data_IF_619754357254
#
_entry.id   IF_619754357254
#
_cell.length_a   1.000
_cell.length_b   1.000
_cell.length_c   1.000
_cell.angle_alpha   90.00
_cell.angle_beta   90.00
_cell.angle_gamma   90.00
#
_symmetry.space_group_name_H-M   'P 1'
#
loop_
_entity.id
_entity.type
_entity.pdbx_description
1 polymer ?
#
# COMPACT_ATOMS: atom_id res chain seq x y z
N UNK A 1 15.17 -12.75 -53.99
CA UNK A 1 15.27 -11.01 -53.27
C UNK A 1 14.64 -11.20 -52.10
N UNK A 2 15.14 -11.77 -50.98
CA UNK A 2 14.20 -11.16 -49.83
C UNK A 2 14.64 -9.47 -48.98
N UNK A 3 13.63 -9.04 -48.83
CA UNK A 3 13.79 -7.60 -48.05
C UNK A 3 14.22 -8.02 -46.78
N UNK A 4 15.30 -6.96 -46.63
CA UNK A 4 15.82 -6.98 -45.03
C UNK A 4 15.25 -5.78 -44.01
N UNK A 5 14.23 -6.32 -43.47
CA UNK A 5 13.30 -5.61 -42.57
C UNK A 5 14.47 -4.73 -41.15
N UNK A 6 14.78 -4.12 -41.60
CA UNK A 6 15.72 -2.90 -41.09
C UNK A 6 14.96 -2.45 -39.72
N UNK A 7 13.77 -2.52 -39.39
CA UNK A 7 13.31 -2.46 -38.07
C UNK A 7 13.41 -3.53 -37.21
N UNK A 8 13.92 -4.95 -37.48
CA UNK A 8 14.55 -6.35 -36.55
C UNK A 8 15.74 -5.82 -36.37
N UNK A 9 16.75 -5.00 -36.95
CA UNK A 9 18.15 -5.07 -36.35
C UNK A 9 18.25 -3.77 -35.75
N UNK A 10 17.31 -2.84 -35.71
CA UNK A 10 17.38 -1.76 -34.73
C UNK A 10 16.91 -2.04 -33.11
N UNK A 11 16.02 -3.24 -33.24
CA UNK A 11 15.15 -3.86 -32.12
C UNK A 11 16.34 -4.51 -31.29
N UNK A 12 17.12 -5.94 -31.86
CA UNK A 12 17.72 -6.56 -31.19
C UNK A 12 19.56 -6.17 -31.39
N UNK A 13 20.02 -5.11 -32.29
CA UNK A 13 21.26 -4.84 -32.45
C UNK A 13 21.70 -4.29 -31.43
N UNK A 14 22.63 -4.55 -30.43
CA UNK A 14 23.45 -4.24 -29.05
C UNK A 14 24.29 -3.42 -29.94
N UNK A 15 24.47 -2.17 -29.61
CA UNK A 15 25.46 -1.13 -29.72
C UNK A 15 25.99 -0.33 -28.11
N UNK A 16 27.41 -0.01 -28.36
CA UNK A 16 28.04 0.57 -27.32
C UNK A 16 28.00 1.71 -27.62
N UNK A 17 27.28 3.08 -27.11
CA UNK A 17 27.34 3.96 -26.83
C UNK A 17 27.14 4.82 -25.81
N UNK A 18 28.14 5.58 -24.77
CA UNK A 18 27.73 6.19 -23.70
C UNK A 18 27.26 7.53 -24.04
N UNK A 19 26.05 7.98 -22.70
CA UNK A 19 25.29 9.49 -23.15
C UNK A 19 24.00 9.34 -23.62
N UNK A 20 23.33 8.79 -22.96
CA UNK A 20 21.95 9.46 -23.48
C UNK A 20 20.84 7.91 -22.55
N UNK A 21 20.93 6.93 -22.29
CA UNK A 21 20.09 6.02 -22.37
C UNK A 21 19.36 5.45 -21.21
N UNK A 22 19.53 5.81 -20.15
CA UNK A 22 19.09 5.94 -18.47
C UNK A 22 17.97 6.78 -18.13
N UNK A 23 17.33 7.56 -19.01
CA UNK A 23 15.93 7.87 -19.11
C UNK A 23 15.09 6.98 -19.95
N UNK A 24 15.49 6.64 -21.71
CA UNK A 24 14.63 6.15 -22.02
C UNK A 24 14.58 4.55 -21.45
N UNK A 25 15.00 3.83 -21.52
CA UNK A 25 15.00 2.64 -20.65
C UNK A 25 13.83 2.29 -19.93
N UNK A 26 14.06 3.13 -18.77
CA UNK A 26 12.79 3.40 -17.84
C UNK A 26 11.59 3.73 -18.57
N UNK A 27 10.95 4.50 -19.61
CA UNK A 27 9.82 4.73 -20.37
C UNK A 27 9.28 3.61 -21.40
N UNK A 28 10.46 2.11 -21.38
CA UNK A 28 10.07 0.80 -21.81
C UNK A 28 9.91 -0.22 -21.18
N UNK A 29 9.98 0.26 -20.06
CA UNK A 29 10.03 -0.85 -18.25
C UNK A 29 8.47 -0.40 -18.03
N UNK A 30 7.54 0.90 -18.35
CA UNK A 30 6.11 0.50 -17.64
C UNK A 30 5.24 0.07 -18.94
N UNK A 31 4.01 -0.50 -18.31
CA UNK A 31 3.13 -1.06 -19.50
C UNK A 31 2.18 0.04 -19.91
N UNK A 32 2.44 0.94 -19.07
CA UNK A 32 1.68 2.49 -19.69
C UNK A 32 1.83 2.80 -20.86
N UNK A 33 3.15 2.43 -21.64
CA UNK A 33 4.07 3.51 -22.64
C UNK A 33 4.76 2.16 -23.82
N UNK A 34 4.05 1.01 -23.53
CA UNK A 34 4.62 -0.08 -24.37
C UNK A 34 3.80 -0.86 -24.77
N UNK A 35 3.20 -0.74 -26.32
CA UNK A 35 2.07 -1.40 -27.16
C UNK A 35 2.50 -3.24 -26.94
N UNK A 36 3.85 -3.54 -26.64
CA UNK A 36 4.57 -4.64 -26.87
C UNK A 36 3.89 -5.70 -25.76
N UNK A 37 3.71 -4.86 -24.43
CA UNK A 37 2.86 -5.53 -23.51
C UNK A 37 1.57 -5.67 -23.55
N UNK A 38 0.78 -5.14 -24.76
CA UNK A 38 -0.70 -5.35 -24.65
C UNK A 38 -0.62 -6.23 -25.60
N UNK A 39 0.32 -6.85 -26.70
CA UNK A 39 0.31 -7.60 -27.33
C UNK A 39 1.36 -9.03 -27.40
N UNK A 40 0.95 -9.56 -26.23
CA UNK A 40 1.46 -11.07 -26.61
C UNK A 40 2.63 -11.77 -25.90
N UNK A 41 3.52 -10.93 -26.15
CA UNK A 41 5.24 -11.75 -26.38
C UNK A 41 5.54 -12.40 -25.04
N UNK A 42 5.10 -14.25 -25.67
CA UNK A 42 5.73 -14.83 -24.80
C UNK A 42 6.89 -14.84 -25.01
N UNK A 43 7.68 -14.45 -23.52
CA UNK A 43 9.15 -14.79 -23.38
C UNK A 43 8.96 -15.40 -21.95
N UNK A 44 9.40 -15.81 -21.33
CA UNK A 44 9.76 -16.86 -19.93
C UNK A 44 9.64 -15.71 -18.61
N UNK A 45 9.77 -14.69 -18.78
CA UNK A 45 9.79 -13.61 -18.16
C UNK A 45 8.63 -12.92 -18.13
N UNK A 46 7.32 -13.63 -18.49
CA UNK A 46 6.09 -12.57 -18.24
C UNK A 46 5.09 -13.83 -18.00
N UNK A 47 4.37 -12.58 -17.45
CA UNK A 47 2.83 -13.92 -16.66
C UNK A 47 2.22 -13.98 -17.53
N UNK A 48 1.79 -15.20 -17.60
CA UNK A 48 1.28 -16.02 -19.13
C UNK A 48 -0.14 -15.48 -18.96
N UNK A 49 -0.93 -15.45 -20.81
CA UNK A 49 -2.07 -14.60 -20.41
C UNK A 49 -3.30 -15.78 -20.05
N UNK A 50 -2.66 -17.24 -20.06
CA UNK A 50 -3.66 -18.12 -19.52
C UNK A 50 -3.36 -18.20 -17.75
N UNK A 51 -2.13 -17.78 -17.36
CA UNK A 51 -2.18 -18.36 -15.81
C UNK A 51 -2.96 -16.40 -14.96
N UNK A 52 -3.04 -15.61 -15.73
CA UNK A 52 -3.74 -14.21 -15.37
C UNK A 52 -4.96 -14.68 -15.67
N UNK A 53 -5.49 -15.04 -16.80
CA UNK A 53 -7.03 -15.22 -17.34
C UNK A 53 -7.81 -16.56 -16.07
N UNK A 54 -7.05 -17.43 -15.25
CA UNK A 54 -7.18 -18.16 -14.47
C UNK A 54 -7.31 -17.44 -13.58
N UNK A 55 -6.21 -16.77 -12.96
CA UNK A 55 -6.23 -15.58 -11.75
C UNK A 55 -7.80 -14.78 -11.51
N UNK A 56 -8.41 -14.26 -12.84
CA UNK A 56 -9.15 -13.73 -12.97
C UNK A 56 -11.12 -14.48 -12.60
N UNK A 57 -10.51 -15.93 -13.40
CA UNK A 57 -11.75 -16.64 -13.12
C UNK A 57 -12.03 -17.21 -11.16
N UNK A 58 -10.53 -17.41 -10.82
CA UNK A 58 -10.26 -17.47 -9.72
C UNK A 58 -11.11 -16.48 -8.71
N UNK A 59 -10.75 -15.09 -9.09
CA UNK A 59 -11.30 -13.98 -8.55
C UNK A 59 -12.61 -13.58 -8.16
N UNK A 60 -13.29 -14.45 -9.25
CA UNK A 60 -14.91 -13.96 -9.54
C UNK A 60 -15.37 -15.57 -8.68
N UNK A 61 -15.13 -16.65 -8.49
CA UNK A 61 -15.52 -17.82 -7.96
C UNK A 61 -15.17 -18.40 -6.82
N UNK A 62 -13.56 -17.87 -6.04
CA UNK A 62 -12.73 -18.65 -5.08
C UNK A 62 -11.64 -17.48 -4.90
N UNK A 63 -12.29 -16.44 -4.26
CA UNK A 63 -11.28 -15.65 -3.57
C UNK A 63 -9.68 -15.78 -2.99
N UNK A 64 -10.58 -16.63 -2.12
CA UNK A 64 -9.04 -17.46 -1.31
C UNK A 64 -8.13 -17.93 -2.31
N UNK A 65 -8.37 -19.07 -3.31
CA UNK A 65 -7.67 -19.34 -4.14
C UNK A 65 -6.84 -18.22 -5.27
N UNK A 66 -7.53 -17.40 -5.08
CA UNK A 66 -6.98 -16.14 -5.88
C UNK A 66 -6.00 -15.18 -5.48
N UNK A 67 -6.56 -15.14 -4.03
CA UNK A 67 -5.55 -14.56 -3.23
C UNK A 67 -3.94 -15.44 -2.96
N UNK A 68 -4.40 -16.81 -3.38
CA UNK A 68 -2.88 -17.53 -2.99
C UNK A 68 -2.60 -17.35 -4.20
N UNK A 69 -2.78 -17.38 -4.97
CA UNK A 69 -2.10 -17.37 -7.27
C UNK A 69 -1.19 -16.28 -6.69
N UNK A 70 -2.18 -14.75 -6.52
CA UNK A 70 -1.25 -13.40 -6.15
C UNK A 70 -0.32 -13.70 -5.28
N UNK A 71 -0.28 -14.33 -3.84
CA UNK A 71 0.52 -14.08 -3.03
C UNK A 71 1.96 -15.20 -3.63
N UNK A 72 1.72 -16.27 -4.81
CA UNK A 72 2.78 -16.64 -5.57
C UNK A 72 3.35 -15.83 -6.33
N UNK A 73 2.67 -15.28 -6.87
CA UNK A 73 3.26 -14.48 -7.55
C UNK A 73 4.09 -12.94 -7.35
N UNK A 74 3.68 -12.12 -5.81
CA UNK A 74 4.21 -11.82 -5.10
C UNK A 74 6.15 -12.32 -4.66
N UNK A 75 5.75 -13.84 -4.35
CA UNK A 75 7.18 -14.35 -3.48
C UNK A 75 7.79 -14.97 -5.16
N UNK A 76 7.75 -14.57 -5.92
CA UNK A 76 8.42 -15.03 -7.40
C UNK A 76 9.10 -13.43 -7.84
N UNK A 77 10.12 -13.45 -7.65
CA UNK A 77 11.00 -12.35 -8.15
C UNK A 77 11.27 -12.88 -9.55
N UNK A 78 10.85 -11.25 -10.46
CA UNK A 78 11.78 -11.83 -11.94
C UNK A 78 13.02 -11.59 -12.37
N UNK A 79 13.92 -11.85 -13.29
CA UNK A 79 14.76 -11.98 -13.34
C UNK A 79 15.57 -10.62 -13.76
N UNK A 80 14.31 -9.33 -14.16
CA UNK A 80 14.50 -8.48 -14.90
C UNK A 80 14.37 -6.98 -13.58
N UNK A 81 14.66 -7.64 -12.16
CA UNK A 81 13.88 -6.39 -11.30
C UNK A 81 12.60 -6.79 -10.53
N UNK A 82 11.99 -6.54 -9.61
CA UNK A 82 10.53 -7.09 -8.97
C UNK A 82 9.81 -8.01 -9.23
N UNK A 83 8.95 -8.16 -8.78
CA UNK A 83 7.86 -9.36 -8.68
C UNK A 83 7.09 -9.85 -9.96
N UNK A 84 6.44 -11.07 -10.08
CA UNK A 84 5.27 -11.31 -10.63
C UNK A 84 3.89 -10.45 -10.05
N UNK A 85 4.14 -10.22 -8.92
CA UNK A 85 2.47 -9.38 -8.71
C UNK A 85 2.38 -8.34 -8.63
N UNK A 86 3.77 -7.53 -8.68
CA UNK A 86 3.69 -5.85 -9.30
C UNK A 86 3.20 -6.15 -10.70
N UNK A 87 3.78 -7.00 -11.73
CA UNK A 87 3.04 -7.15 -12.98
C UNK A 87 1.83 -7.54 -13.40
N UNK A 88 0.95 -7.96 -12.35
CA UNK A 88 -0.05 -8.83 -12.26
C UNK A 88 -1.12 -6.98 -11.77
N UNK A 89 -0.65 -6.67 -11.11
CA UNK A 89 -1.82 -4.89 -10.39
C UNK A 89 -1.67 -4.31 -11.59
N UNK A 90 -0.31 -4.26 -12.73
CA UNK A 90 -0.06 -3.54 -13.97
C UNK A 90 -1.15 -4.00 -14.69
N UNK A 91 -1.10 -5.57 -15.04
CA UNK A 91 -2.23 -5.54 -16.10
C UNK A 91 -3.86 -5.13 -15.15
N UNK A 92 -4.04 -5.75 -13.97
CA UNK A 92 -4.90 -5.37 -13.60
C UNK A 92 -5.79 -4.08 -13.96
N UNK A 93 -4.70 -2.95 -13.64
CA UNK A 93 -4.84 -1.67 -13.83
C UNK A 93 -5.30 -1.72 -15.41
N UNK A 94 -4.18 -2.36 -16.43
CA UNK A 94 -4.65 -2.28 -17.81
C UNK A 94 -5.99 -2.79 -18.40
N UNK A 95 -6.44 -3.40 -17.42
CA UNK A 95 -7.64 -4.21 -17.38
C UNK A 95 -9.19 -3.84 -17.77
N UNK A 96 -8.92 -3.11 -16.41
CA UNK A 96 -9.98 -2.42 -16.01
C UNK A 96 -11.11 -2.34 -16.28
N UNK A 97 -10.98 -1.47 -17.35
CA UNK A 97 -11.76 -1.07 -18.06
C UNK A 97 -13.00 -2.31 -19.16
N UNK A 98 -12.32 -3.42 -19.18
CA UNK A 98 -12.21 -4.82 -19.54
C UNK A 98 -13.49 -5.63 -18.65
N UNK A 99 -13.03 -5.62 -17.50
CA UNK A 99 -13.61 -6.62 -16.56
C UNK A 99 -15.26 -6.27 -15.86
N UNK A 100 -15.79 -7.25 -15.96
CA UNK A 100 -16.97 -6.79 -15.34
C UNK A 100 -17.42 -6.82 -14.04
N UNK A 101 -18.36 -6.35 -13.46
CA UNK A 101 -18.64 -6.28 -11.96
C UNK A 101 -18.23 -7.42 -11.10
N UNK A 102 -18.29 -8.50 -10.99
CA UNK A 102 -18.04 -9.74 -10.13
C UNK A 102 -16.02 -9.63 -10.24
N UNK A 103 -16.13 -9.95 -11.38
CA UNK A 103 -14.08 -9.83 -11.24
C UNK A 103 -13.61 -8.65 -10.64
N UNK A 104 -14.28 -7.40 -11.22
CA UNK A 104 -13.96 -6.69 -9.91
C UNK A 104 -14.15 -6.36 -8.91
N UNK A 105 -15.70 -6.80 -8.13
CA UNK A 105 -15.18 -7.22 -6.39
C UNK A 105 -14.73 -8.39 -6.20
N UNK A 106 -14.43 -9.05 -6.97
CA UNK A 106 -13.44 -10.41 -6.51
C UNK A 106 -12.27 -9.94 -6.67
N UNK A 107 -11.46 -9.02 -7.26
CA UNK A 107 -10.53 -8.91 -7.11
C UNK A 107 -9.79 -7.76 -5.87
N UNK A 108 -11.35 -7.03 -5.47
CA UNK A 108 -11.53 -5.91 -4.44
C UNK A 108 -11.39 -7.23 -2.78
N UNK A 109 -12.30 -7.76 -3.19
CA UNK A 109 -11.99 -9.17 -2.33
C UNK A 109 -10.49 -9.71 -2.08
N UNK A 110 -9.94 -9.96 -3.32
CA UNK A 110 -8.47 -10.36 -3.24
C UNK A 110 -7.54 -9.36 -2.19
N UNK A 111 -7.77 -8.09 -2.81
CA UNK A 111 -6.67 -7.02 -1.97
C UNK A 111 -7.03 -6.70 -0.46
N UNK A 112 -8.32 -6.68 -0.17
CA UNK A 112 -8.94 -7.35 1.54
C UNK A 112 -8.03 -8.36 2.04
N UNK A 113 -7.88 -9.43 1.64
CA UNK A 113 -6.75 -10.41 1.79
C UNK A 113 -5.49 -10.32 2.37
N UNK A 114 -4.74 -9.63 0.50
CA UNK A 114 -2.98 -10.18 0.86
C UNK A 114 -2.58 -8.78 1.06
N UNK A 115 -3.05 -7.39 0.66
CA UNK A 115 -2.49 -6.29 0.79
C UNK A 115 -1.20 -5.91 1.63
N UNK A 116 -2.08 -6.23 2.87
CA UNK A 116 -1.22 -5.80 3.95
C UNK A 116 0.19 -6.68 4.11
N UNK A 117 0.04 -8.02 3.63
CA UNK A 117 1.72 -8.96 3.66
C UNK A 117 2.37 -8.30 2.24
N UNK A 118 1.54 -8.32 1.07
CA UNK A 118 2.04 -8.06 0.03
C UNK A 118 3.16 -6.29 0.58
N UNK A 119 2.57 -5.40 1.09
CA UNK A 119 3.25 -4.05 1.31
C UNK A 119 4.44 -5.00 1.99
N UNK A 120 4.18 -5.47 3.27
CA UNK A 120 5.07 -5.75 4.24
C UNK A 120 6.29 -6.71 3.56
N UNK A 121 6.21 -7.11 2.82
CA UNK A 121 7.08 -7.24 1.98
C UNK A 121 7.78 -6.97 1.16
N UNK A 122 6.86 -6.05 0.74
CA UNK A 122 7.68 -4.83 -0.43
C UNK A 122 6.77 -3.59 -0.23
N UNK A 123 7.36 -2.75 0.59
CA UNK A 123 7.11 -1.73 1.36
C UNK A 123 6.95 -0.63 0.04
N UNK A 124 7.98 -0.44 -0.71
CA UNK A 124 7.89 0.56 -1.94
C UNK A 124 9.28 -0.31 -2.75
N UNK A 125 8.58 -0.17 -3.94
CA UNK A 125 9.79 -0.86 -5.06
C UNK A 125 9.76 0.18 -5.95
N UNK A 126 9.00 0.63 -6.61
CA UNK A 126 9.85 2.53 -6.95
C UNK A 126 9.33 3.70 -6.70
N UNK A 127 9.65 4.75 -6.76
CA UNK A 127 10.19 6.00 -6.41
C UNK A 127 9.02 6.35 -6.35
N UNK A 128 7.66 6.15 -7.38
CA UNK A 128 6.85 7.33 -7.59
C UNK A 128 5.49 6.50 -7.29
N UNK A 129 5.70 5.17 -7.22
CA UNK A 129 4.30 4.49 -6.50
C UNK A 129 4.60 3.36 -5.99
N UNK A 130 3.53 3.37 -4.32
CA UNK A 130 3.22 2.21 -3.51
C UNK A 130 2.61 0.71 -4.26
N UNK A 131 2.61 -0.34 -3.60
CA UNK A 131 1.36 -1.53 -4.02
C UNK A 131 -0.11 -1.08 -4.01
N UNK A 132 0.02 -0.10 -2.60
CA UNK A 132 -1.32 0.86 -2.14
C UNK A 132 -1.86 1.93 -2.66
N UNK A 133 -0.80 2.91 -3.57
CA UNK A 133 -1.50 3.52 -4.30
C UNK A 133 -2.05 2.95 -5.67
N UNK A 134 -1.23 1.80 -6.36
CA UNK A 134 -1.56 1.15 -7.65
C UNK A 134 -3.00 0.58 -6.82
N UNK A 135 -3.38 0.00 -6.34
CA UNK A 135 -4.35 -0.85 -5.63
C UNK A 135 -6.11 0.25 -5.63
N UNK A 136 -5.40 1.41 -5.17
CA UNK A 136 -6.09 2.56 -5.14
C UNK A 136 -6.53 2.82 -6.38
N UNK A 137 -5.80 3.25 -7.26
CA UNK A 137 -5.92 3.27 -8.54
C UNK A 137 -6.65 2.83 -9.44
N UNK A 138 -6.11 1.04 -9.38
CA UNK A 138 -7.62 0.50 -9.74
C UNK A 138 -8.77 -0.18 -9.06
N UNK A 139 -9.09 0.47 -7.90
CA UNK A 139 -10.38 0.65 -7.60
C UNK A 139 -11.16 2.03 -8.07
N UNK A 140 -10.41 3.14 -7.97
CA UNK A 140 -10.86 4.59 -8.91
C UNK A 140 -11.46 4.11 -10.50
N UNK A 141 -10.21 2.90 -11.06
CA UNK A 141 -10.55 2.65 -12.40
C UNK A 141 -11.71 1.55 -12.89
N UNK A 142 -12.13 0.91 -11.60
CA UNK A 142 -13.19 0.30 -11.47
C UNK A 142 -14.46 1.07 -11.49
N UNK A 143 -14.71 2.01 -10.71
CA UNK A 143 -15.97 2.74 -10.47
C UNK A 143 -16.05 3.77 -11.70
N UNK A 144 -15.06 4.23 -12.12
CA UNK A 144 -14.99 5.02 -13.59
C UNK A 144 -15.58 3.75 -14.61
N UNK A 145 -14.92 2.73 -15.35
CA UNK A 145 -15.48 1.79 -15.76
C UNK A 145 -15.93 0.74 -16.17
N UNK A 146 -16.03 -0.15 -14.97
CA UNK A 146 -16.96 -1.33 -14.74
C UNK A 146 -18.31 -0.84 -14.44
N UNK A 147 -19.25 -1.22 -15.61
CA UNK A 147 -20.46 -1.26 -16.23
C UNK A 147 -21.22 -1.56 -14.02
N UNK A 148 -21.90 -0.85 -13.69
CA UNK A 148 -22.81 -1.47 -11.99
C UNK A 148 -22.21 -1.71 -11.21
N UNK A 149 -20.42 -1.73 -11.38
CA UNK A 149 -19.57 -1.17 -9.83
C UNK A 149 -20.33 -0.30 -8.78
N UNK A 150 -20.30 -1.59 -7.62
CA UNK A 150 -20.95 -1.10 -6.41
C UNK A 150 -20.22 -1.68 -4.95
N UNK A 151 -18.67 -1.40 -4.52
CA UNK A 151 -18.36 -1.70 -3.39
C UNK A 151 -19.19 -2.06 -2.76
N UNK A 152 -20.27 -1.47 -2.21
CA UNK A 152 -21.11 -1.70 -1.18
C UNK A 152 -21.40 -3.15 -1.26
N UNK A 153 -21.71 -3.92 -2.10
CA UNK A 153 -22.20 -5.33 -1.95
C UNK A 153 -20.73 -6.25 -1.62
N UNK A 154 -19.92 -6.16 -0.97
CA UNK A 154 -18.81 -6.86 -0.46
C UNK A 154 -18.07 -6.17 0.55
N UNK A 155 -18.06 -4.67 0.52
CA UNK A 155 -18.29 -3.99 2.08
C UNK A 155 -17.58 -4.68 3.20
N UNK A 156 -19.18 -5.15 3.81
CA UNK A 156 -19.40 -6.00 5.21
C UNK A 156 -18.49 -7.76 5.09
N UNK A 157 -18.51 -8.10 3.93
CA UNK A 157 -17.87 -9.20 4.03
C UNK A 157 -16.54 -8.79 3.80
N UNK A 158 -15.93 -7.99 3.64
CA UNK A 158 -14.27 -7.75 3.48
C UNK A 158 -14.37 -6.87 4.76
N UNK A 159 -14.86 -6.46 5.29
CA UNK A 159 -14.11 -5.52 6.47
C UNK A 159 -14.81 -6.64 7.62
N UNK A 160 -15.42 -7.49 7.41
CA UNK A 160 -15.60 -8.66 8.85
C UNK A 160 -14.51 -9.57 8.48
N UNK A 161 -13.86 -10.23 6.86
CA UNK A 161 -12.99 -11.52 7.01
C UNK A 161 -11.90 -10.98 6.45
N UNK A 162 -11.88 -10.09 5.88
CA UNK A 162 -10.23 -9.63 4.66
C UNK A 162 -9.11 -9.36 5.80
N UNK A 163 -7.88 -9.60 5.62
CA UNK A 163 -6.68 -10.12 6.69
C UNK A 163 -6.15 -8.56 6.29
N UNK A 164 -6.35 -7.87 5.36
CA UNK A 164 -5.51 -6.47 5.47
C UNK A 164 -6.08 -5.18 5.84
N UNK A 165 -6.00 -5.41 7.31
CA UNK A 165 -6.78 -3.98 7.85
C UNK A 165 -6.24 -2.97 7.44
N UNK A 166 -4.65 -2.76 7.58
CA UNK A 166 -4.14 -1.58 6.90
C UNK A 166 -4.64 -1.09 6.07
N UNK A 167 -4.32 -1.32 4.85
CA UNK A 167 -5.16 -1.60 3.53
C UNK A 167 -6.67 -1.15 3.64
N UNK A 168 -7.11 -1.85 4.33
CA UNK A 168 -9.01 -1.80 3.94
C UNK A 168 -8.79 0.09 4.97
N UNK A 169 -8.33 0.48 6.17
CA UNK A 169 -8.52 1.47 6.78
C UNK A 169 -8.05 2.43 5.52
N UNK A 170 -6.71 2.32 5.13
CA UNK A 170 -5.65 3.34 4.75
C UNK A 170 -6.34 3.40 3.17
N UNK A 171 -6.54 2.69 2.44
CA UNK A 171 -6.82 2.82 1.14
C UNK A 171 -8.76 3.36 0.78
N UNK A 172 -9.42 2.05 1.58
CA UNK A 172 -10.92 2.46 1.58
C UNK A 172 -11.74 3.09 2.56
N UNK A 173 -11.00 3.25 3.44
CA UNK A 173 -11.63 3.91 4.64
C UNK A 173 -11.28 5.55 4.57
N UNK A 174 -9.85 5.65 4.30
CA UNK A 174 -9.57 7.22 4.40
C UNK A 174 -10.03 7.70 3.64
N UNK A 175 -9.97 7.43 2.14
CA UNK A 175 -10.36 7.87 1.04
C UNK A 175 -11.67 8.13 0.87
N UNK A 176 -12.69 7.25 1.69
CA UNK A 176 -14.30 7.76 1.62
C UNK A 176 -14.20 8.49 2.65
N UNK A 177 -13.65 8.33 3.68
CA UNK A 177 -13.41 9.59 4.57
C UNK A 177 -13.75 10.91 4.17
N UNK A 178 -12.46 11.11 3.47
CA UNK A 178 -12.14 12.62 2.69
C UNK A 178 -12.90 12.71 1.60
N UNK A 179 -13.36 11.97 0.57
CA UNK A 179 -14.70 12.13 -0.62
C UNK A 179 -15.93 12.57 0.14
N UNK A 180 -16.36 12.20 1.02
CA UNK A 180 -17.51 12.28 2.14
C UNK A 180 -17.20 13.98 2.71
N UNK A 181 -16.30 14.26 2.60
CA UNK A 181 -15.83 15.28 3.49
C UNK A 181 -16.10 15.26 4.67
N UNK A 182 -16.29 14.27 5.47
CA UNK A 182 -15.69 14.18 7.04
C UNK A 182 -14.40 14.25 7.58
N UNK A 183 -12.94 14.59 6.48
CA UNK A 183 -12.10 14.89 7.00
C UNK A 183 -11.64 15.71 5.54
N UNK A 184 -10.75 17.01 6.05
CA UNK A 184 -10.20 17.89 4.32
C UNK A 184 -10.93 18.40 4.06
N UNK A 185 -10.15 19.41 2.81
CA UNK A 185 -10.76 20.55 2.29
C UNK A 185 -11.25 19.78 1.01
N UNK A 186 -11.05 18.75 0.10
CA UNK A 186 -11.24 18.14 -0.98
C UNK A 186 -12.55 16.78 -0.77
N UNK A 187 -14.08 17.37 -0.62
CA UNK A 187 -14.94 16.57 -0.83
C UNK A 187 -15.31 16.08 -2.01
N UNK A 188 -15.72 15.38 -2.47
CA UNK A 188 -15.65 15.05 -4.11
C UNK A 188 -17.93 14.74 -4.28
N UNK A 189 -17.93 14.51 -5.60
CA UNK A 189 -19.33 14.56 -5.66
C UNK A 189 -20.04 12.96 -6.05
N UNK A 190 -20.95 12.62 -5.39
CA UNK A 190 -21.41 11.17 -4.78
C UNK A 190 -21.30 10.83 -6.03
N UNK A 191 -21.69 10.52 -7.15
CA UNK A 191 -21.06 9.42 -8.62
C UNK A 191 -19.84 8.84 -7.99
N UNK A 192 -18.77 9.81 -7.84
CA UNK A 192 -17.15 9.44 -7.67
C UNK A 192 -16.84 8.64 -5.78
N UNK A 193 -17.90 8.85 -5.18
CA UNK A 193 -17.79 7.82 -4.08
C UNK A 193 -17.92 6.50 -3.97
N UNK A 194 -16.99 5.67 -3.38
CA UNK A 194 -17.40 3.75 -3.36
C UNK A 194 -18.12 3.37 -2.58
N UNK A 195 -18.59 3.96 -1.51
CA UNK A 195 -19.33 3.59 -0.29
C UNK A 195 -20.42 5.13 -0.36
N UNK A 196 -22.10 4.61 -0.18
CA UNK A 196 -22.82 5.79 0.43
C UNK A 196 -22.42 5.92 1.47
N UNK A 197 -22.70 7.11 2.26
CA UNK A 197 -22.49 7.18 3.64
C UNK A 197 -22.66 6.16 5.35
N UNK A 198 -24.24 5.59 4.74
CA UNK A 198 -24.31 4.71 5.62
C UNK A 198 -23.18 3.27 5.59
N UNK A 199 -22.80 2.79 4.37
CA UNK A 199 -22.19 1.79 4.10
C UNK A 199 -20.89 1.96 4.60
N UNK A 200 -20.25 3.29 4.95
CA UNK A 200 -19.05 3.81 4.85
C UNK A 200 -18.97 3.75 6.49
N UNK A 201 -19.96 3.91 7.35
CA UNK A 201 -20.36 4.70 8.55
C UNK A 201 -19.98 2.82 8.96
N UNK A 202 -20.64 1.69 8.42
CA UNK A 202 -20.49 0.28 8.44
C UNK A 202 -19.26 -0.43 8.52
N UNK A 203 -18.93 0.25 7.12
CA UNK A 203 -17.62 -0.69 6.59
C UNK A 203 -16.02 0.35 8.18
N UNK A 204 -16.50 1.16 8.04
CA UNK A 204 -15.56 1.66 9.37
C UNK A 204 -16.08 1.33 10.92
N UNK A 205 -16.89 0.98 11.46
CA UNK A 205 -17.14 0.79 12.80
C UNK A 205 -17.02 -0.70 12.71
N UNK A 206 -17.05 -1.90 11.98
CA UNK A 206 -16.62 -3.02 12.02
C UNK A 206 -15.00 -3.11 11.77
N UNK A 207 -14.37 -2.22 11.06
CA UNK A 207 -12.91 -2.26 10.69
C UNK A 207 -12.08 -1.47 11.83
N UNK A 208 -12.78 -0.68 12.69
CA UNK A 208 -12.12 -0.33 13.18
C UNK A 208 -12.61 -0.81 15.16
N UNK A 209 -13.67 -1.48 14.70
CA UNK A 209 -14.02 -2.71 15.95
C UNK A 209 -12.95 -3.90 16.17
N UNK A 210 -12.54 -4.04 14.72
CA UNK A 210 -10.80 -4.90 14.60
C UNK A 210 -9.81 -4.60 14.92
N UNK A 211 -9.21 -3.07 14.76
CA UNK A 211 -8.46 -2.99 15.07
C UNK A 211 -8.39 -2.80 16.26
N UNK A 212 -9.16 -1.98 17.33
CA UNK A 212 -9.39 -2.32 19.17
C UNK A 212 -9.21 -3.28 19.91
N UNK A 213 -9.21 -4.24 18.80
CA UNK A 213 -9.07 -5.85 20.02
C UNK A 213 -7.64 -6.62 19.25
N UNK A 214 -6.64 -6.11 18.53
CA UNK A 214 -5.21 -6.28 18.36
C UNK A 214 -4.99 -6.00 19.38
N UNK A 215 -3.78 -6.60 19.66
CA UNK A 215 -2.82 -6.54 20.70
C UNK A 215 -1.68 -5.36 20.22
N UNK A 216 -0.74 -4.71 21.24
CA UNK A 216 0.02 -4.07 20.78
C UNK A 216 0.77 -4.32 19.93
N UNK A 217 1.42 -5.95 20.04
CA UNK A 217 2.29 -6.64 19.30
C UNK A 217 1.97 -6.66 17.91
N UNK A 218 0.38 -7.19 17.87
CA UNK A 218 -0.52 -6.69 16.54
C UNK A 218 -0.19 -5.79 15.72
N UNK A 219 -0.68 -5.00 16.56
CA UNK A 219 -0.71 -3.24 16.41
C UNK A 219 0.97 -2.84 15.15
N UNK A 220 1.70 -3.36 15.89
CA UNK A 220 2.86 -2.66 16.16
C UNK A 220 3.76 -3.60 13.95
N UNK A 221 3.09 -4.85 14.20
CA UNK A 221 3.12 -5.08 12.95
C UNK A 221 2.20 -5.04 12.45
N UNK A 222 1.23 -4.28 11.59
CA UNK A 222 0.52 -3.79 11.16
C UNK A 222 1.56 -2.60 9.69
N UNK A 223 1.68 -3.12 8.98
CA UNK A 223 2.28 -2.46 7.73
C UNK A 223 1.29 -0.78 7.99
N UNK A 224 2.43 0.35 7.52
CA UNK A 224 2.14 1.95 7.75
C UNK A 224 1.28 2.11 8.88
N UNK A 225 1.57 1.55 9.81
CA UNK A 225 0.67 1.90 11.16
C UNK A 225 0.30 3.25 11.55
N UNK A 226 1.06 4.19 10.96
CA UNK A 226 1.38 6.04 11.07
C UNK A 226 -0.07 6.48 9.96
N UNK A 227 -0.21 5.44 9.01
CA UNK A 227 -1.46 5.83 8.03
C UNK A 227 -2.85 5.61 8.50
N UNK A 228 -2.69 4.33 9.43
CA UNK A 228 -4.02 3.85 9.93
C UNK A 228 -4.42 4.53 11.26
N UNK A 229 -3.36 4.62 12.12
CA UNK A 229 -3.45 6.09 12.83
C UNK A 229 -3.85 7.47 12.68
N UNK A 230 -3.64 7.73 11.71
CA UNK A 230 -4.00 9.29 11.25
C UNK A 230 -5.31 9.01 10.58
N UNK A 231 -5.73 7.64 9.71
CA UNK A 231 -7.51 7.90 9.66
C UNK A 231 -8.04 7.40 11.07
N UNK A 232 -7.94 6.73 11.82
CA UNK A 232 -8.51 6.83 13.15
C UNK A 232 -9.07 7.94 13.61
N UNK A 233 -7.11 9.11 13.44
CA UNK A 233 -7.56 10.30 14.17
C UNK A 233 -8.90 11.65 13.20
N UNK A 234 -8.58 11.10 12.05
CA UNK A 234 -9.82 12.30 11.08
C UNK A 234 -11.30 10.97 11.11
N UNK A 235 -11.16 10.13 11.58
CA UNK A 235 -12.83 9.31 12.00
C UNK A 235 -13.36 10.22 13.35
N UNK A 236 -14.15 11.15 13.48
CA UNK A 236 -14.37 12.02 14.91
C UNK A 236 -15.37 10.71 15.05
N UNK A 237 -15.74 9.78 14.96
CA UNK A 237 -17.12 9.21 15.57
C UNK A 237 -16.16 7.93 16.08
N UNK A 238 -14.96 7.52 16.24
CA UNK A 238 -14.58 6.70 16.21
C UNK A 238 -12.74 7.34 17.46
N UNK A 239 -13.22 8.65 17.97
CA UNK A 239 -11.95 8.90 18.39
C UNK A 239 -11.72 8.39 19.83
N UNK A 240 -12.12 7.75 20.30
CA UNK A 240 -12.36 6.62 21.38
C UNK A 240 -11.60 5.26 21.11
N UNK A 241 -11.58 5.06 19.79
CA UNK A 241 -10.52 3.90 19.35
C UNK A 241 -9.37 4.39 19.48
N UNK A 242 -8.87 5.44 18.33
CA UNK A 242 -7.67 6.09 18.27
C UNK A 242 -6.76 6.01 20.14
N UNK A 243 -7.66 6.55 20.95
CA UNK A 243 -7.43 6.94 22.18
C UNK A 243 -6.98 5.45 22.81
N UNK A 244 -7.62 4.59 22.78
CA UNK A 244 -7.27 3.36 23.69
C UNK A 244 -6.26 2.79 22.72
N UNK A 245 -5.55 2.92 21.64
CA UNK A 245 -4.94 2.19 20.68
C UNK A 245 -3.60 3.20 21.01
N UNK A 246 -3.40 4.51 20.91
CA UNK A 246 -2.49 5.46 21.41
C UNK A 246 -1.90 5.13 23.02
N UNK A 247 -3.35 4.73 23.96
CA UNK A 247 -2.91 4.26 25.21
C UNK A 247 -1.78 2.79 25.42
N UNK A 248 -1.99 2.09 24.73
CA UNK A 248 -1.57 0.74 24.52
C UNK A 248 -0.17 1.01 23.98
N UNK A 249 -0.01 1.45 23.06
CA UNK A 249 0.99 1.73 22.52
C UNK A 249 2.26 2.73 22.85
N UNK A 250 2.00 4.14 23.32
CA UNK A 250 2.73 5.12 23.56
C UNK A 250 2.01 5.74 24.48
N UNK A 251 1.62 5.65 25.54
CA UNK A 251 0.64 5.96 26.70
C UNK A 251 1.63 5.91 28.20
N UNK A 252 1.36 6.89 28.85
CA UNK A 252 2.54 7.02 29.88
C UNK A 252 2.57 5.62 30.74
N UNK A 253 2.11 4.60 30.63
CA UNK A 253 2.05 3.46 31.59
C UNK A 253 2.94 2.08 30.51
N UNK A 254 3.53 2.61 28.88
CA UNK A 254 3.96 1.81 28.61
C UNK A 254 5.59 1.81 28.36
N UNK A 255 6.41 0.86 28.31
CA UNK A 255 7.06 0.66 28.19
C UNK A 255 8.05 1.86 27.62
N UNK A 256 9.78 1.26 27.71
CA UNK A 256 10.55 2.46 27.00
C UNK A 256 10.80 1.49 25.32
N UNK A 257 10.77 0.06 25.73
CA UNK A 257 10.93 -0.80 24.33
C UNK A 257 9.85 -0.60 23.66
N UNK A 258 8.61 -0.68 24.25
CA UNK A 258 7.17 -0.45 23.60
C UNK A 258 7.13 0.90 23.06
N UNK A 259 7.59 2.03 23.59
CA UNK A 259 7.56 3.54 22.89
C UNK A 259 8.49 3.51 21.83
N UNK A 260 9.57 2.70 22.10
CA UNK A 260 10.72 2.78 20.96
C UNK A 260 9.75 2.28 19.46
N UNK A 261 9.61 0.88 20.22
CA UNK A 261 9.20 0.10 19.10
C UNK A 261 7.64 0.84 17.95
N UNK A 262 6.95 1.52 18.90
CA UNK A 262 6.19 2.57 18.43
C UNK A 262 6.58 3.45 17.35
N UNK A 263 7.99 4.38 18.21
CA UNK A 263 8.38 5.26 16.85
C UNK A 263 8.80 4.35 16.07
N UNK A 264 9.46 3.66 15.54
CA UNK A 264 9.88 2.58 14.41
C UNK A 264 8.53 2.22 13.74
N UNK A 265 7.67 1.88 14.11
CA UNK A 265 7.05 1.44 13.48
C UNK A 265 6.06 2.41 12.66
N UNK A 266 5.92 3.73 13.30
CA UNK A 266 5.54 4.85 12.61
C UNK A 266 6.23 5.42 11.26
N UNK A 267 7.13 4.96 11.32
CA UNK A 267 8.44 5.15 10.08
C UNK A 267 7.69 4.81 8.59
N UNK A 268 8.14 5.99 8.03
CA UNK A 268 7.75 5.65 6.41
C UNK A 268 8.85 5.00 5.83
N UNK A 269 8.29 4.48 4.86
CA UNK A 269 9.81 4.15 3.61
C UNK A 269 9.75 5.09 2.41
N UNK A 270 11.22 5.49 1.90
CA UNK A 270 11.56 6.23 1.22
C UNK A 270 12.39 5.48 0.22
N UNK A 271 12.07 6.18 -0.96
CA UNK A 271 13.02 5.69 -1.82
C UNK A 271 14.15 6.74 -2.80
N UNK A 272 15.35 6.96 -2.56
CA UNK A 272 15.97 7.56 -3.33
C UNK A 272 17.17 7.34 -4.65
N UNK A 273 16.97 7.84 -5.34
CA UNK A 273 18.06 7.37 -6.63
C UNK A 273 19.27 7.25 -6.20
N UNK A 274 20.09 8.04 -4.80
CA UNK A 274 20.91 8.31 -4.48
C UNK A 274 21.47 7.27 -3.17
N UNK A 275 20.73 7.25 -2.66
CA UNK A 275 21.04 6.48 -1.01
C UNK A 275 19.95 4.88 -1.19
N UNK A 276 19.24 4.83 -1.93
CA UNK A 276 18.12 3.70 -2.15
C UNK A 276 17.24 3.66 -1.28
N UNK A 277 16.84 2.67 -0.60
CA UNK A 277 15.55 2.29 0.12
C UNK A 277 16.27 2.97 1.86
N UNK A 278 15.24 3.76 2.67
CA UNK A 278 15.55 3.82 3.79
C UNK A 278 14.00 4.45 4.59
N UNK A 279 14.18 4.68 5.94
CA UNK A 279 13.18 5.00 6.71
C UNK A 279 13.22 6.07 6.95
N UNK A 280 12.08 6.96 7.05
CA UNK A 280 12.12 8.32 8.15
C UNK A 280 10.73 8.56 8.57
N UNK A 281 11.37 9.31 9.99
CA UNK A 281 10.11 9.32 11.25
C UNK A 281 10.19 11.31 11.26
N UNK A 282 8.51 11.35 10.89
CA UNK A 282 8.26 12.76 10.71
C UNK A 282 7.58 12.94 12.13
N UNK A 283 8.57 13.98 13.17
CA UNK A 283 8.29 14.22 14.44
C UNK A 283 6.83 15.01 14.91
N UNK A 284 6.60 15.64 13.80
CA UNK A 284 5.46 16.75 13.58
C UNK A 284 4.09 16.03 13.53
N UNK A 285 4.24 14.69 12.93
CA UNK A 285 2.98 14.16 12.62
C UNK A 285 3.19 13.40 14.15
N UNK A 286 4.16 13.00 14.58
CA UNK A 286 3.92 12.11 16.12
C UNK A 286 3.19 12.91 17.15
N UNK A 287 3.59 14.71 16.98
CA UNK A 287 3.38 15.46 18.32
C UNK A 287 1.83 15.79 17.71
N UNK A 288 1.28 15.60 16.37
CA UNK A 288 -0.32 15.82 16.23
C UNK A 288 -0.73 14.63 17.16
N UNK A 289 -0.32 13.56 16.72
CA UNK A 289 -1.05 12.00 17.22
C UNK A 289 -1.03 12.37 18.77
N UNK A 290 0.62 12.68 19.78
CA UNK A 290 0.48 12.33 20.93
C UNK A 290 0.34 13.43 22.01
N UNK A 291 -0.03 14.51 21.20
CA UNK A 291 0.35 15.75 21.80
C UNK A 291 1.88 15.92 21.87
N UNK A 292 1.83 17.54 21.45
CA UNK A 292 2.94 18.05 21.38
C UNK A 292 4.14 17.53 23.09
N UNK A 293 3.52 18.78 24.05
CA UNK A 293 4.30 18.13 25.26
C UNK A 293 4.44 16.92 25.71
N UNK A 294 3.10 16.33 25.55
CA UNK A 294 3.64 14.67 26.32
C UNK A 294 4.51 13.97 25.45
N UNK A 295 4.89 13.90 24.18
CA UNK A 295 5.59 13.51 23.24
C UNK A 295 7.00 14.05 23.86
N UNK A 296 7.85 15.24 23.60
CA UNK A 296 8.65 15.81 23.76
C UNK A 296 9.19 15.79 25.24
N UNK A 297 8.26 15.78 26.52
CA UNK A 297 9.40 15.08 27.53
C UNK A 297 9.30 13.75 27.52
N UNK A 298 8.53 12.70 26.84
CA UNK A 298 9.18 11.74 27.16
C UNK A 298 9.85 11.18 26.03
N UNK A 299 10.24 11.66 25.22
CA UNK A 299 11.32 11.37 23.77
C UNK A 299 12.95 12.15 24.79
N UNK A 300 12.78 13.61 25.18
CA UNK A 300 13.76 14.14 25.88
C UNK A 300 14.52 12.92 27.08
N UNK A 301 13.54 12.50 27.99
CA UNK A 301 13.43 11.39 28.87
C UNK A 301 14.47 10.59 28.55
N UNK A 302 14.06 9.72 27.37
CA UNK A 302 14.39 8.18 26.35
C UNK A 302 15.91 8.85 25.96
N UNK A 303 15.92 9.81 25.20
CA UNK A 303 17.84 10.63 25.13
C UNK A 303 18.78 10.79 26.08
N UNK A 304 18.06 11.23 27.39
CA UNK A 304 18.92 11.12 28.72
C UNK A 304 19.04 10.22 29.32
N UNK A 305 18.20 8.70 29.05
CA UNK A 305 18.64 7.74 29.59
C UNK A 305 19.57 6.51 29.39
N UNK A 306 20.23 6.08 30.07
CA UNK A 306 20.85 4.97 30.19
C UNK A 306 20.28 3.68 29.73
N UNK A 307 20.16 3.21 28.44
CA UNK A 307 19.47 2.00 28.21
C UNK A 307 19.87 0.82 27.76
N UNK A 308 19.53 -0.26 27.85
CA UNK A 308 20.14 -1.81 27.48
C UNK A 308 20.86 -1.62 25.80
N UNK A 309 21.98 -2.59 25.74
CA UNK A 309 22.28 -2.17 24.30
C UNK A 309 21.00 -2.26 23.33
N UNK A 310 20.32 -3.52 23.42
CA UNK A 310 19.31 -3.50 22.05
C UNK A 310 18.69 -2.17 22.36
N UNK A 311 18.22 -1.72 22.95
CA UNK A 311 17.40 -0.39 23.30
C UNK A 311 17.80 0.92 22.97
N UNK A 312 19.10 0.97 22.92
CA UNK A 312 20.25 1.83 22.42
C UNK A 312 20.40 2.06 20.96
N UNK A 313 20.47 0.45 20.65
CA UNK A 313 20.38 0.50 19.21
C UNK A 313 19.39 1.25 18.53
N UNK A 314 18.00 0.23 19.16
CA UNK A 314 16.77 1.30 18.56
C UNK A 314 16.76 2.46 18.46
N UNK A 315 17.03 3.04 19.73
CA UNK A 315 17.17 4.87 19.71
C UNK A 315 17.87 5.24 18.50
N UNK A 316 19.59 4.82 18.37
CA UNK A 316 19.92 5.01 17.33
C UNK A 316 19.46 5.06 15.89
N UNK A 317 18.83 4.27 15.77
CA UNK A 317 17.99 4.19 14.52
C UNK A 317 17.12 5.13 14.14
N UNK A 318 16.31 5.37 15.31
CA UNK A 318 14.79 5.98 15.43
C UNK A 318 16.02 7.48 15.24
N UNK A 319 16.74 7.50 15.55
CA UNK A 319 17.53 9.33 15.55
C UNK A 319 18.46 9.18 14.23
N UNK A 320 18.50 8.20 13.13
CA UNK A 320 18.58 8.42 11.86
C UNK A 320 18.00 8.93 10.95
N UNK A 321 16.37 8.07 11.07
CA UNK A 321 15.37 8.28 10.81
C UNK A 321 14.72 9.64 10.86
N UNK A 322 15.04 10.09 11.91
CA UNK A 322 14.73 11.60 12.25
C UNK A 322 15.79 12.75 11.15
N UNK A 323 17.08 12.07 11.53
CA UNK A 323 17.59 12.79 10.68
C UNK A 323 17.54 13.19 9.09
N UNK A 324 17.24 11.78 8.68
CA UNK A 324 16.77 11.52 7.31
C UNK A 324 15.89 12.56 6.74
N UNK A 325 14.66 12.48 7.65
CA UNK A 325 13.54 13.38 7.39
C UNK A 325 13.91 14.74 7.39
N UNK A 326 14.68 15.07 7.25
CA UNK A 326 15.13 16.58 7.59
C UNK A 326 16.23 16.97 6.05
N UNK A 327 16.67 16.11 5.56
CA UNK A 327 17.53 16.13 4.10
C UNK A 327 16.03 15.97 2.93
N UNK A 328 14.63 15.92 3.25
CA UNK A 328 14.23 15.74 2.47
C UNK A 328 13.08 16.93 2.20
#
# INVERSE_FOLDING_TARGET
MAAKDENTEWLFGGDRGEDGEWEAHRRFISAEFNPIYRQGVIGAYHLRESDFSDFLALARTDTTAAAERLRKWIDSSRPQGGDFGSLAMDRLAARAASLDQANALGIVAVFAEIMDDYYSRRPRQEILSDVWEQSEGILRSFRASVPSYDLGQISDVIARGGAALSWMVSVVGRKEIWAHGLAGDRPKDVEQWQLSAPELEAFLSVVFGRVAKLSADQLLALPHLGRLLFTLRESSSHADILTAVLRRLAGPRTSDARFLSFLKAMGGVVISSNRGVYRTLDLKALRTLLGQGAFDARWSRLQAKALVPELEALRSEILEMIADAKDY
#
